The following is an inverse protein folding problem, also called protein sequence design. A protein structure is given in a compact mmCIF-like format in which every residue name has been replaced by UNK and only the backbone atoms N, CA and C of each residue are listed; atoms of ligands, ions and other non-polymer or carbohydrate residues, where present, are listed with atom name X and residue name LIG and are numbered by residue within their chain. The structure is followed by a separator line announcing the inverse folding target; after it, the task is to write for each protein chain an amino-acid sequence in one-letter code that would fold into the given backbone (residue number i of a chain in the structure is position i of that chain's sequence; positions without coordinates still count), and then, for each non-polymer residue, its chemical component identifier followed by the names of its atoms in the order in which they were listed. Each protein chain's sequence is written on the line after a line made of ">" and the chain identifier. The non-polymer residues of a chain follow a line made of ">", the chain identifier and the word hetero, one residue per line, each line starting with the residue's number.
data_IF_030921033834
#
_entry.id   IF_030921033834
#
_cell.length_a   1.000
_cell.length_b   1.000
_cell.length_c   1.000
_cell.angle_alpha   90.00
_cell.angle_beta   90.00
_cell.angle_gamma   90.00
#
_symmetry.space_group_name_H-M   'P 1'
#
loop_
_entity.id
_entity.type
_entity.pdbx_description
1 polymer ?
#
# COMPACT_ATOMS: atom_id res chain seq x y z
N UNK A 1 12.89 -29.27 8.84
CA UNK A 1 12.09 -28.85 9.74
C UNK A 1 10.71 -29.28 9.86
N UNK A 2 10.52 -30.52 11.49
CA UNK A 2 9.84 -31.79 10.71
C UNK A 2 8.08 -31.49 10.68
N UNK A 3 7.99 -29.97 11.30
CA UNK A 3 6.45 -28.97 10.83
C UNK A 3 6.77 -29.48 9.20
N UNK A 4 7.41 -28.66 8.46
CA UNK A 4 7.46 -28.36 7.42
C UNK A 4 7.16 -29.86 6.36
N UNK A 5 7.59 -30.70 6.76
CA UNK A 5 7.21 -32.15 6.21
C UNK A 5 5.84 -32.43 6.32
N UNK A 6 5.30 -31.98 7.35
CA UNK A 6 3.76 -32.10 7.58
C UNK A 6 2.62 -31.38 6.67
N UNK A 7 3.51 -30.23 6.35
CA UNK A 7 2.03 -29.25 5.48
C UNK A 7 2.32 -28.29 7.10
N UNK A 8 2.48 -27.88 7.64
CA UNK A 8 2.36 -27.46 9.16
C UNK A 8 3.26 -26.66 9.39
N UNK A 9 3.07 -25.41 10.27
CA UNK A 9 3.98 -24.16 10.72
C UNK A 9 4.70 -24.70 11.93
N UNK A 10 5.93 -24.11 12.23
CA UNK A 10 6.28 -24.65 13.29
C UNK A 10 6.06 -24.25 15.09
N UNK A 11 4.50 -23.57 14.56
CA UNK A 11 3.98 -23.27 15.96
C UNK A 11 2.91 -22.70 15.48
N UNK A 12 1.56 -22.40 16.45
CA UNK A 12 0.25 -21.77 16.25
C UNK A 12 0.20 -20.76 15.21
N UNK A 13 -0.36 -20.74 13.86
CA UNK A 13 -0.23 -19.61 13.11
C UNK A 13 -1.49 -18.46 13.40
N UNK A 14 -1.09 -17.27 13.14
CA UNK A 14 -2.37 -16.07 13.06
C UNK A 14 -3.12 -16.76 11.97
N UNK A 15 -4.26 -17.66 12.16
CA UNK A 15 -4.84 -18.11 11.29
C UNK A 15 -5.95 -16.69 10.54
N UNK A 16 -5.93 -15.56 11.36
CA UNK A 16 -6.81 -15.03 10.93
C UNK A 16 -6.35 -13.58 9.69
N UNK A 17 -4.98 -13.76 10.57
CA UNK A 17 -4.09 -12.77 8.58
C UNK A 17 -3.97 -13.49 8.07
N UNK A 18 -3.65 -14.44 7.96
CA UNK A 18 -3.65 -15.73 6.88
C UNK A 18 -4.88 -15.19 5.92
N UNK A 19 -5.72 -15.47 6.27
CA UNK A 19 -7.16 -15.21 5.66
C UNK A 19 -7.74 -14.32 5.08
N UNK A 20 -6.72 -13.62 6.05
CA UNK A 20 -6.99 -11.48 5.71
C UNK A 20 -5.99 -11.16 4.36
N UNK A 21 -4.74 -11.71 4.02
CA UNK A 21 -3.60 -11.55 3.38
C UNK A 21 -4.13 -12.39 2.27
N UNK A 22 -4.99 -13.27 2.26
CA UNK A 22 -5.27 -14.21 1.12
C UNK A 22 -6.51 -13.46 0.45
N UNK A 23 -7.70 -13.24 1.22
CA UNK A 23 -8.62 -12.04 0.33
C UNK A 23 -8.26 -10.68 0.11
N UNK A 24 -7.27 -9.91 0.69
CA UNK A 24 -6.56 -9.25 0.23
C UNK A 24 -6.29 -9.30 -0.95
N UNK A 25 -5.23 -10.32 -1.19
CA UNK A 25 -4.33 -10.96 -2.79
C UNK A 25 -5.37 -11.24 -3.84
N UNK A 26 -6.54 -11.55 -3.41
CA UNK A 26 -8.17 -12.12 -4.47
C UNK A 26 -8.37 -10.68 -4.74
N UNK A 27 -8.38 -9.74 -3.88
CA UNK A 27 -8.97 -8.49 -4.54
C UNK A 27 -7.92 -7.47 -5.37
N UNK A 28 -6.65 -7.69 -5.13
CA UNK A 28 -5.42 -7.09 -5.67
C UNK A 28 -5.84 -7.38 -7.22
N UNK A 29 -6.02 -8.64 -7.29
CA UNK A 29 -5.97 -9.80 -8.25
C UNK A 29 -7.37 -8.89 -9.58
N UNK A 30 -8.09 -9.47 -8.51
CA UNK A 30 -9.76 -8.99 -9.16
C UNK A 30 -9.61 -7.43 -9.48
N UNK A 31 -9.37 -6.64 -8.76
CA UNK A 31 -9.10 -5.12 -9.37
C UNK A 31 -7.85 -4.73 -10.35
N UNK A 32 -7.21 -5.68 -10.82
CA UNK A 32 -6.00 -5.90 -11.26
C UNK A 32 -4.63 -4.71 -11.14
N UNK A 33 -3.33 -5.38 -10.34
CA UNK A 33 -2.24 -4.56 -9.59
C UNK A 33 -2.02 -2.99 -10.48
N UNK A 34 -1.81 -2.72 -11.23
CA UNK A 34 -1.65 -1.73 -12.33
C UNK A 34 -2.96 -0.85 -11.73
N UNK A 35 -4.04 -1.25 -11.76
CA UNK A 35 -5.62 -0.08 -11.17
C UNK A 35 -5.43 -0.06 -9.80
N UNK A 36 -4.64 -0.50 -9.12
CA UNK A 36 -4.50 -0.48 -7.39
C UNK A 36 -3.38 0.59 -7.91
N UNK A 37 -1.84 0.74 -8.20
CA UNK A 37 -1.30 1.43 -8.41
C UNK A 37 -1.62 2.86 -8.93
N UNK A 38 -2.45 2.76 -9.73
CA UNK A 38 -2.97 4.14 -10.39
C UNK A 38 -3.66 4.55 -9.45
N UNK A 39 -4.46 3.97 -8.78
CA UNK A 39 -5.63 4.66 -7.58
C UNK A 39 -4.76 5.48 -7.07
N UNK A 40 -3.41 4.65 -5.96
CA UNK A 40 -2.32 5.60 -5.67
C UNK A 40 -1.92 6.70 -6.19
N UNK A 41 -1.41 6.99 -7.08
CA UNK A 41 -1.34 7.90 -7.90
C UNK A 41 -2.13 8.78 -8.12
N UNK A 42 -3.35 8.53 -8.52
CA UNK A 42 -4.64 9.42 -8.71
C UNK A 42 -4.77 10.29 -6.90
N UNK A 43 -4.84 9.10 -6.07
CA UNK A 43 -5.06 10.16 -4.34
C UNK A 43 -3.90 10.79 -4.48
N UNK A 44 -2.74 10.72 -5.13
CA UNK A 44 -1.02 11.20 -4.70
C UNK A 44 -1.52 12.36 -4.98
N UNK A 45 -2.12 12.36 -6.43
CA UNK A 45 -2.10 14.10 -7.06
C UNK A 45 -3.32 14.73 -6.85
N UNK A 46 -4.24 14.52 -6.31
CA UNK A 46 -5.10 15.22 -5.84
C UNK A 46 -4.63 15.44 -4.75
N UNK A 47 -4.51 15.12 -3.61
CA UNK A 47 -3.89 15.85 -2.79
C UNK A 47 -2.48 16.92 -3.01
N UNK A 48 -1.49 16.59 -3.63
CA UNK A 48 -0.32 17.46 -3.83
C UNK A 48 -0.94 18.67 -4.94
N UNK A 49 -2.18 18.58 -5.56
CA UNK A 49 -2.47 19.70 -6.34
C UNK A 49 -3.47 20.61 -5.38
N UNK A 50 -4.16 19.90 -4.15
CA UNK A 50 -4.58 20.56 -2.95
C UNK A 50 -3.94 21.30 -2.07
N UNK A 51 -3.00 20.90 -1.54
CA UNK A 51 -1.50 21.56 -0.68
C UNK A 51 -0.54 23.00 -1.92
N UNK A 52 -0.95 22.27 -2.93
CA UNK A 52 -0.43 23.37 -3.72
C UNK A 52 -1.29 24.68 -3.90
N UNK A 53 -2.04 24.40 -4.12
CA UNK A 53 -3.69 25.35 -4.42
C UNK A 53 -3.81 26.36 -2.49
N UNK A 54 -3.15 25.49 -1.37
CA UNK A 54 -3.56 26.01 -0.24
C UNK A 54 -1.64 27.29 0.13
N UNK A 55 -0.82 27.25 -0.50
CA UNK A 55 0.16 27.91 -0.32
C UNK A 55 1.16 27.06 0.72
N UNK A 56 0.72 25.72 0.57
CA UNK A 56 1.78 24.36 1.60
C UNK A 56 2.59 23.84 0.68
N UNK A 57 4.17 24.15 0.24
CA UNK A 57 5.12 23.72 0.00
C UNK A 57 5.35 22.23 0.27
N UNK A 58 5.40 21.31 -0.63
CA UNK A 58 5.96 20.32 -0.20
C UNK A 58 7.38 19.77 0.39
N UNK A 59 7.45 18.95 1.20
CA UNK A 59 9.13 18.89 2.14
C UNK A 59 9.81 18.35 1.00
N UNK A 60 9.93 17.60 -0.38
CA UNK A 60 10.44 17.53 -1.37
C UNK A 60 9.87 17.25 -2.57
N UNK A 61 10.94 17.30 -3.43
CA UNK A 61 10.45 17.47 -5.34
C UNK A 61 9.66 16.34 -5.24
N UNK A 62 8.78 16.53 -6.35
CA UNK A 62 7.99 15.19 -6.83
C UNK A 62 8.49 13.95 -7.42
N UNK A 63 9.51 14.05 -7.77
CA UNK A 63 10.47 12.98 -8.33
C UNK A 63 11.43 12.68 -7.54
N UNK A 64 11.53 13.00 -6.10
CA UNK A 64 11.65 12.14 -4.94
C UNK A 64 11.26 11.57 -3.73
N UNK A 65 9.39 11.79 -4.01
CA UNK A 65 7.95 11.58 -3.27
C UNK A 65 7.45 10.42 -3.55
N UNK A 66 7.65 10.27 -1.97
CA UNK A 66 6.45 8.43 -1.97
C UNK A 66 5.39 8.90 -2.89
N UNK A 67 4.65 7.69 -3.59
CA UNK A 67 3.39 7.73 -3.83
C UNK A 67 2.48 7.75 -3.35
N UNK A 68 3.01 7.27 -2.50
CA UNK A 68 2.06 6.38 -0.84
C UNK A 68 1.72 7.05 0.26
N UNK A 69 2.55 8.39 0.31
CA UNK A 69 3.02 9.21 1.46
C UNK A 69 3.55 10.62 1.20
N UNK A 70 2.38 11.67 1.17
CA UNK A 70 2.87 12.75 0.83
C UNK A 70 3.25 14.24 2.03
N UNK A 71 4.60 14.27 2.11
CA UNK A 71 5.10 15.19 3.51
C UNK A 71 5.31 16.68 2.79
N UNK A 72 4.82 17.82 3.44
CA UNK A 72 4.36 19.11 3.29
C UNK A 72 4.97 20.05 4.70
N UNK A 73 5.28 21.52 4.33
CA UNK A 73 5.69 21.94 5.15
C UNK A 73 4.67 22.94 5.86
N UNK A 74 4.75 22.80 7.54
CA UNK A 74 3.13 22.90 7.34
C UNK A 74 3.13 24.83 7.86
#
# INVERSE_FOLDING_TARGET
>A
IASAEKNSTPFTPNVSLYKGVAAYADWIEEQGFKNVIERHNVIRDGLRAALKALDLPLLVKDEFASPTVTAFVP
#
